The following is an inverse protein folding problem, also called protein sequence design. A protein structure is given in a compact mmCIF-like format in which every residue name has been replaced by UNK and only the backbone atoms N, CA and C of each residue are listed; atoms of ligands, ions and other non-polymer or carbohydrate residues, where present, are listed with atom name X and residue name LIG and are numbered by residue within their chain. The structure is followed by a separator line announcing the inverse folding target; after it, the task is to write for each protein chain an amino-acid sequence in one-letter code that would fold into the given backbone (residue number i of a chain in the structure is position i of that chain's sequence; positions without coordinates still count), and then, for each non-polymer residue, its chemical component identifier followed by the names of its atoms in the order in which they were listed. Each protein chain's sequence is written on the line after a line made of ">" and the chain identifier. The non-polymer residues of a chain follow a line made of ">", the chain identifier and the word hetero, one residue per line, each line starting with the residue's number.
data_IF_072098260864
#
_entry.id   IF_072098260864
#
_cell.length_a   1.000
_cell.length_b   1.000
_cell.length_c   1.000
_cell.angle_alpha   90.00
_cell.angle_beta   90.00
_cell.angle_gamma   90.00
#
_symmetry.space_group_name_H-M   'P 1'
#
loop_
_entity.id
_entity.type
_entity.pdbx_description
1 polymer ?
#
# COMPACT_ATOMS: atom_id res chain seq x y z
N UNK A 1 -0.12 -17.72 -10.55
CA UNK A 1 -0.02 -17.08 -9.66
C UNK A 1 1.02 -18.04 -7.91
N UNK A 2 1.08 -16.79 -7.49
CA UNK A 2 1.91 -17.44 -6.07
C UNK A 2 1.38 -16.00 -5.32
N UNK A 3 0.71 -16.68 -4.10
CA UNK A 3 0.43 -15.62 -2.88
C UNK A 3 0.50 -16.40 -1.83
N UNK A 4 1.48 -15.49 -1.04
CA UNK A 4 1.82 -16.35 0.41
C UNK A 4 1.89 -14.63 1.54
N UNK A 5 1.47 -15.39 2.65
CA UNK A 5 1.82 -14.58 3.60
C UNK A 5 2.68 -14.36 4.59
N UNK A 6 3.08 -13.53 4.85
CA UNK A 6 4.35 -12.87 6.05
C UNK A 6 4.25 -12.20 6.94
N UNK A 7 4.26 -12.88 8.49
CA UNK A 7 3.61 -11.92 9.53
C UNK A 7 5.22 -11.64 10.14
N UNK A 8 4.97 -9.77 10.22
CA UNK A 8 5.62 -9.51 11.21
C UNK A 8 6.50 -9.61 12.59
N UNK A 9 7.59 -9.90 12.88
CA UNK A 9 8.15 -10.09 13.78
C UNK A 9 7.91 -9.34 15.23
N UNK A 10 8.18 -9.56 16.34
CA UNK A 10 8.86 -8.94 17.06
C UNK A 10 8.39 -7.22 17.53
N UNK A 11 6.77 -7.34 17.66
CA UNK A 11 5.97 -6.37 18.41
C UNK A 11 6.00 -4.68 16.73
N UNK A 12 6.79 -4.94 15.59
CA UNK A 12 7.18 -4.45 15.18
C UNK A 12 6.31 -3.93 14.00
N UNK A 13 4.66 -4.62 13.85
CA UNK A 13 3.84 -3.81 14.00
C UNK A 13 3.15 -2.92 14.67
N UNK A 14 3.51 -2.67 16.11
CA UNK A 14 3.00 -2.24 17.03
C UNK A 14 3.93 -1.18 16.94
N UNK A 15 5.17 -1.14 16.59
CA UNK A 15 5.99 0.53 16.50
C UNK A 15 5.53 1.31 15.58
N UNK A 16 5.12 0.67 13.96
CA UNK A 16 4.65 1.44 13.11
C UNK A 16 3.25 2.24 13.25
N UNK A 17 2.73 1.62 14.08
CA UNK A 17 1.29 1.80 14.62
C UNK A 17 1.37 3.36 15.61
N UNK A 18 2.19 2.82 16.81
CA UNK A 18 2.68 3.94 17.60
C UNK A 18 2.99 5.14 16.64
N UNK A 19 4.49 5.00 15.93
CA UNK A 19 4.82 6.13 15.46
C UNK A 19 3.60 6.97 14.26
N UNK A 20 3.19 6.18 13.83
CA UNK A 20 1.74 6.93 13.24
C UNK A 20 1.28 7.45 13.70
N UNK A 21 0.45 7.26 14.92
CA UNK A 21 -0.16 7.74 15.99
C UNK A 21 0.43 9.50 16.14
N UNK A 22 1.41 9.53 16.67
CA UNK A 22 2.42 10.73 16.56
C UNK A 22 2.66 11.47 15.71
N UNK A 23 2.42 11.24 13.80
CA UNK A 23 2.32 12.01 13.41
C UNK A 23 1.18 12.43 12.41
N UNK A 24 0.96 13.80 12.54
CA UNK A 24 0.10 14.45 12.71
C UNK A 24 0.30 15.57 11.72
N UNK A 25 1.27 16.20 11.58
CA UNK A 25 1.43 17.14 10.65
C UNK A 25 2.77 16.82 9.82
N UNK A 26 3.05 18.04 9.04
CA UNK A 26 4.74 17.74 8.03
C UNK A 26 5.49 18.14 9.18
N UNK A 27 5.61 18.82 10.20
CA UNK A 27 6.93 19.09 10.92
C UNK A 27 7.28 18.00 11.70
N UNK A 28 6.09 17.03 12.09
CA UNK A 28 6.12 15.81 12.86
C UNK A 28 6.87 14.95 12.04
N UNK A 29 7.22 14.63 11.00
CA UNK A 29 7.76 14.19 9.83
C UNK A 29 9.48 14.36 10.09
N UNK A 30 9.83 15.56 10.29
CA UNK A 30 11.30 16.05 10.82
C UNK A 30 11.23 15.89 12.30
N UNK A 31 10.40 15.87 13.40
CA UNK A 31 10.69 15.61 14.38
C UNK A 31 11.02 14.20 14.84
N UNK A 32 10.21 13.02 14.23
CA UNK A 32 10.60 11.91 14.44
C UNK A 32 11.22 11.35 12.97
N UNK A 33 12.44 12.05 12.32
CA UNK A 33 12.58 11.46 11.03
C UNK A 33 14.00 10.47 11.89
N UNK A 34 14.27 10.21 12.74
CA UNK A 34 15.18 9.64 13.16
C UNK A 34 14.40 8.54 13.25
N UNK A 35 13.37 7.83 13.95
CA UNK A 35 12.53 6.92 14.45
C UNK A 35 11.93 6.43 13.04
N UNK A 36 11.26 7.56 11.67
CA UNK A 36 11.14 6.69 10.89
C UNK A 36 12.50 6.03 9.36
N UNK A 37 13.25 6.60 10.24
CA UNK A 37 14.47 6.49 9.62
C UNK A 37 14.75 4.68 9.81
N UNK A 38 14.77 4.22 11.16
CA UNK A 38 14.80 3.14 11.21
C UNK A 38 13.93 2.45 11.23
N UNK A 39 12.95 2.61 11.56
CA UNK A 39 11.42 1.69 11.05
C UNK A 39 11.74 0.86 9.36
N UNK A 40 12.24 2.34 8.70
CA UNK A 40 12.21 2.31 7.25
C UNK A 40 13.22 0.94 6.98
N UNK A 41 14.28 0.93 7.58
CA UNK A 41 15.12 0.46 7.59
C UNK A 41 14.91 -1.00 7.72
N UNK A 42 14.08 -0.94 8.95
CA UNK A 42 13.64 -2.74 9.61
C UNK A 42 12.86 -3.31 8.56
N UNK A 43 11.83 -2.35 8.26
CA UNK A 43 11.27 -2.78 7.45
C UNK A 43 11.49 -3.37 5.69
N UNK A 44 12.38 -2.45 5.39
CA UNK A 44 13.02 -2.58 4.23
C UNK A 44 14.02 -4.39 4.00
N UNK A 45 14.83 -4.24 5.16
CA UNK A 45 15.08 -5.52 5.63
C UNK A 45 14.34 -6.88 5.48
N UNK A 46 12.90 -6.59 6.09
CA UNK A 46 11.78 -7.83 6.33
C UNK A 46 11.76 -7.88 4.85
N UNK A 47 11.29 -6.89 4.23
CA UNK A 47 10.96 -7.03 2.87
C UNK A 47 12.13 -7.90 1.89
N UNK A 48 13.48 -7.43 2.35
CA UNK A 48 14.38 -7.91 1.27
C UNK A 48 14.42 -9.43 1.71
N UNK A 49 14.43 -10.24 2.89
CA UNK A 49 13.88 -11.41 2.94
C UNK A 49 12.95 -11.97 2.66
N UNK A 50 11.94 -11.21 2.58
CA UNK A 50 10.25 -12.01 2.14
C UNK A 50 10.76 -12.01 0.69
N UNK A 51 11.10 -11.29 -0.63
CA UNK A 51 11.59 -11.47 -1.73
C UNK A 51 12.46 -12.30 -2.26
N UNK A 52 13.26 -12.31 -1.71
CA UNK A 52 14.62 -13.79 -1.76
C UNK A 52 13.90 -15.28 -1.23
N UNK A 53 12.69 -15.20 -0.42
CA UNK A 53 12.45 -16.14 -0.22
C UNK A 53 11.32 -16.66 -1.47
N UNK A 54 10.22 -15.98 -2.10
CA UNK A 54 9.56 -16.17 -2.70
C UNK A 54 10.33 -16.04 -4.41
N UNK A 55 11.31 -15.10 -4.36
CA UNK A 55 12.37 -15.88 -5.26
C UNK A 55 13.18 -16.81 -5.61
N UNK A 56 13.62 -17.31 -4.51
CA UNK A 56 13.69 -18.88 -4.30
C UNK A 56 12.95 -20.08 -4.30
N UNK A 57 11.83 -19.31 -3.94
CA UNK A 57 10.67 -20.71 -4.39
C UNK A 57 9.78 -20.43 -5.79
N UNK A 58 10.22 -19.66 -6.77
CA UNK A 58 9.79 -19.69 -7.93
C UNK A 58 10.92 -19.99 -8.83
N UNK A 59 10.36 -20.94 -10.38
CA UNK A 59 11.42 -21.34 -11.03
C UNK A 59 10.58 -20.33 -12.13
N UNK A 60 9.89 -18.88 -12.24
CA UNK A 60 9.85 -17.79 -12.87
C UNK A 60 11.13 -16.90 -12.79
N UNK A 61 11.27 -16.11 -13.60
CA UNK A 61 12.24 -15.14 -14.14
C UNK A 61 11.48 -14.05 -13.44
N UNK A 62 11.29 -13.34 -12.43
CA UNK A 62 11.23 -11.70 -11.88
C UNK A 62 11.73 -10.63 -12.23
N UNK A 63 11.48 -9.80 -13.12
CA UNK A 63 11.41 -9.06 -13.97
C UNK A 63 11.62 -7.59 -12.41
N UNK A 64 10.65 -7.51 -12.16
CA UNK A 64 11.20 -6.60 -11.05
C UNK A 64 10.01 -6.72 -9.99
N UNK A 65 10.47 -5.83 -8.90
CA UNK A 65 9.85 -5.84 -7.36
C UNK A 65 9.18 -4.67 -7.48
N UNK A 66 7.72 -4.59 -7.19
CA UNK A 66 6.74 -3.40 -6.52
C UNK A 66 6.64 -3.12 -5.57
N UNK A 67 7.17 -1.94 -4.43
CA UNK A 67 7.49 -1.80 -3.52
C UNK A 67 6.90 -0.43 -3.09
N UNK A 68 5.55 -1.04 -2.18
CA UNK A 68 4.77 0.43 -1.96
C UNK A 68 5.58 0.86 -0.35
N UNK A 69 5.81 0.11 0.21
CA UNK A 69 6.43 0.29 1.59
C UNK A 69 5.10 0.00 2.48
N UNK A 70 4.95 1.28 3.26
CA UNK A 70 3.46 1.61 4.44
C UNK A 70 3.91 2.83 4.74
N UNK A 71 2.51 3.22 4.67
CA UNK A 71 2.36 4.80 4.66
C UNK A 71 1.90 5.29 5.97
N UNK A 72 2.69 6.29 6.53
CA UNK A 72 2.55 6.81 7.49
C UNK A 72 2.03 8.12 7.57
N UNK A 73 2.24 8.86 6.36
CA UNK A 73 1.71 10.47 6.82
C UNK A 73 1.07 10.86 5.14
N UNK A 74 -0.23 11.29 4.99
CA UNK A 74 -0.74 11.41 3.76
C UNK A 74 -1.39 12.39 3.58
N UNK A 75 -0.77 13.67 3.06
CA UNK A 75 -2.31 14.89 2.85
C UNK A 75 -1.81 15.64 1.65
N UNK A 76 -2.41 15.29 0.64
CA UNK A 76 -2.73 15.71 -0.75
C UNK A 76 -2.28 17.21 -0.92
N UNK A 77 -3.88 17.92 -0.31
CA UNK A 77 -3.22 19.45 -0.20
C UNK A 77 -2.21 20.10 0.08
N UNK A 78 -1.04 19.37 1.16
CA UNK A 78 0.20 19.76 1.37
C UNK A 78 1.26 19.15 0.04
N UNK A 79 0.42 18.01 -0.85
CA UNK A 79 1.37 17.65 -1.95
C UNK A 79 2.16 16.57 -1.37
N UNK A 80 2.13 16.19 0.04
CA UNK A 80 2.75 14.93 0.71
C UNK A 80 2.05 13.93 0.98
N UNK A 81 3.26 12.96 0.32
CA UNK A 81 2.62 11.36 0.87
C UNK A 81 4.17 10.20 1.39
N UNK A 82 3.67 10.31 2.93
CA UNK A 82 5.33 9.83 3.04
C UNK A 82 4.87 8.26 3.55
N UNK A 83 5.50 7.28 2.38
CA UNK A 83 5.47 5.91 2.78
C UNK A 83 7.45 5.70 3.39
N UNK A 84 7.35 5.18 4.40
CA UNK A 84 8.68 4.22 5.03
C UNK A 84 8.67 2.95 4.00
N UNK A 85 9.78 2.93 3.60
CA UNK A 85 10.51 1.49 2.92
C UNK A 85 11.42 2.32 1.62
N UNK A 86 12.91 2.01 1.98
CA UNK A 86 13.47 2.40 1.26
C UNK A 86 13.86 1.40 -0.33
N UNK A 87 13.38 1.94 -1.00
CA UNK A 87 13.43 1.00 -2.42
C UNK A 87 14.51 0.83 -3.07
N UNK A 88 15.61 1.47 -2.73
CA UNK A 88 17.02 2.00 -3.00
C UNK A 88 17.84 0.69 -2.40
N UNK A 89 17.64 0.40 -0.96
CA UNK A 89 18.47 0.03 -0.55
C UNK A 89 17.82 -1.72 -0.47
N UNK A 90 16.03 -1.84 -0.51
CA UNK A 90 15.89 -2.88 -1.37
C UNK A 90 16.00 -3.66 -2.16
N UNK A 91 16.59 -2.78 -3.44
CA UNK A 91 17.41 -2.71 -4.42
C UNK A 91 19.03 -3.86 -4.63
N UNK A 92 19.32 -2.77 -3.73
CA UNK A 92 21.12 -3.60 -3.64
C UNK A 92 20.55 -4.18 -2.63
N UNK A 93 19.85 -4.79 -1.59
CA UNK A 93 19.53 -6.03 -0.98
C UNK A 93 19.43 -7.28 -1.70
N UNK A 94 18.35 -7.39 -2.31
CA UNK A 94 17.64 -8.42 -3.74
C UNK A 94 18.55 -8.39 -4.73
N UNK A 95 19.04 -7.55 -5.05
CA UNK A 95 19.93 -7.43 -6.41
C UNK A 95 18.71 -7.32 -8.01
N UNK A 96 17.65 -6.58 -7.47
CA UNK A 96 16.59 -6.85 -8.43
C UNK A 96 16.29 -5.05 -8.34
N UNK A 97 15.68 -4.77 -9.62
CA UNK A 97 15.13 -3.63 -10.19
C UNK A 97 13.84 -3.55 -8.91
N UNK A 98 13.63 -2.42 -8.95
CA UNK A 98 12.20 -2.10 -7.53
C UNK A 98 11.92 -0.98 -8.04
N UNK A 99 10.58 -1.14 -7.80
CA UNK A 99 10.23 0.34 -9.04
C UNK A 99 9.00 0.55 -7.29
N UNK A 100 9.35 1.48 -7.04
CA UNK A 100 8.70 2.36 -5.81
C UNK A 100 8.43 3.66 -5.48
N UNK A 101 7.75 4.25 -4.71
CA UNK A 101 7.29 5.79 -4.68
C UNK A 101 5.82 6.00 -5.15
N UNK A 102 5.24 5.28 -5.33
CA UNK A 102 3.97 5.38 -6.17
C UNK A 102 2.83 6.95 -6.31
N UNK A 103 2.93 6.65 -4.79
CA UNK A 103 2.23 8.19 -4.38
C UNK A 103 2.50 9.48 -4.71
N UNK A 104 3.76 9.15 -4.03
CA UNK A 104 4.10 10.47 -4.21
C UNK A 104 4.44 11.26 -5.58
N UNK A 105 4.78 10.06 -6.49
CA UNK A 105 5.37 10.12 -8.24
C UNK A 105 3.56 11.00 -8.89
N UNK A 106 2.26 10.32 -8.24
CA UNK A 106 1.40 11.06 -8.77
C UNK A 106 0.62 11.95 -7.98
N UNK A 107 1.42 12.54 -6.73
CA UNK A 107 1.05 13.86 -6.25
C UNK A 107 1.89 14.82 -6.98
N UNK A 108 3.40 14.41 -7.05
CA UNK A 108 3.77 15.23 -8.32
C UNK A 108 3.40 15.67 -9.31
N UNK A 109 2.39 15.11 -10.39
CA UNK A 109 1.90 14.97 -11.19
C UNK A 109 0.59 15.32 -11.76
N UNK A 110 0.67 15.69 -10.54
CA UNK A 110 -1.23 16.78 -10.06
C UNK A 110 -2.49 15.25 -9.50
N UNK A 111 -1.85 14.49 -9.48
CA UNK A 111 -2.92 13.68 -8.65
C UNK A 111 -2.95 13.33 -7.39
N UNK A 112 -4.15 12.77 -6.15
CA UNK A 112 -3.98 12.70 -4.88
C UNK A 112 -3.16 11.87 -4.32
N UNK A 113 -2.74 11.08 -5.06
CA UNK A 113 -1.58 9.76 -4.29
C UNK A 113 -2.31 8.70 -3.78
N UNK A 114 -3.75 8.22 -4.17
CA UNK A 114 -4.63 8.01 -3.74
C UNK A 114 -6.27 8.18 -4.33
N UNK A 115 -6.98 7.03 -4.44
CA UNK A 115 -6.34 5.55 -4.38
C UNK A 115 -6.01 5.80 -5.99
N UNK A 116 -4.57 4.56 -5.83
CA UNK A 116 -3.95 4.45 -7.44
C UNK A 116 -4.34 2.70 -7.85
N UNK A 117 -5.39 2.38 -7.28
CA UNK A 117 -5.96 1.24 -7.69
C UNK A 117 -6.92 0.75 -9.25
N UNK A 118 -7.75 2.06 -9.01
CA UNK A 118 -8.41 2.36 -10.08
C UNK A 118 -8.06 1.98 -11.65
N UNK A 119 -6.97 2.86 -12.19
CA UNK A 119 -6.08 2.30 -13.11
C UNK A 119 -5.80 1.00 -13.53
N UNK A 120 -5.40 0.32 -12.62
CA UNK A 120 -5.35 -1.52 -12.40
C UNK A 120 -6.78 -1.93 -12.60
N UNK A 121 -7.45 -1.22 -11.87
CA UNK A 121 -8.85 -2.27 -12.10
C UNK A 121 -9.56 -2.02 -13.72
N UNK A 122 -9.44 -0.89 -13.78
CA UNK A 122 -9.23 -0.85 -15.63
C UNK A 122 -8.22 -1.80 -16.73
N UNK A 123 -7.61 -1.63 -16.48
CA UNK A 123 -6.50 -2.56 -16.92
C UNK A 123 -6.71 -4.14 -17.03
N UNK A 124 -7.66 -4.64 -16.04
CA UNK A 124 -8.16 -5.65 -15.49
C UNK A 124 -9.07 -5.71 -16.09
N UNK A 125 -10.10 -5.02 -16.29
CA UNK A 125 -11.38 -5.58 -16.34
C UNK A 125 -11.24 -5.49 -18.68
N UNK A 126 -10.73 -4.60 -18.74
CA UNK A 126 -9.89 -4.63 -20.39
C UNK A 126 -9.45 -5.86 -20.72
N UNK A 127 -8.71 -6.69 -19.94
CA UNK A 127 -7.80 -7.77 -20.07
C UNK A 127 -8.59 -8.97 -19.62
N UNK A 128 -9.62 -9.00 -19.24
CA UNK A 128 -10.51 -9.84 -18.85
C UNK A 128 -11.89 -10.20 -19.75
N UNK A 129 -12.28 -8.76 -20.29
CA UNK A 129 -13.15 -8.34 -21.21
C UNK A 129 -14.66 -8.26 -20.89
N UNK A 130 -14.56 -7.65 -19.26
CA UNK A 130 -15.85 -7.79 -18.74
C UNK A 130 -16.89 -6.62 -19.45
N UNK A 131 -17.96 -7.17 -19.76
CA UNK A 131 -19.05 -5.99 -20.28
C UNK A 131 -18.95 -4.69 -18.92
N UNK A 132 -19.32 -3.93 -19.87
CA UNK A 132 -19.49 -2.42 -19.15
C UNK A 132 -20.98 -1.97 -19.15
N UNK A 133 -21.42 -0.68 -18.29
CA UNK A 133 -20.54 -0.42 -17.35
C UNK A 133 -20.30 -1.40 -16.02
N UNK A 134 -19.22 -1.16 -15.45
CA UNK A 134 -18.99 -1.97 -14.24
C UNK A 134 -18.74 -1.14 -12.82
N UNK A 135 -18.82 -2.05 -11.73
CA UNK A 135 -18.54 -1.31 -10.80
C UNK A 135 -16.96 -2.37 -10.15
N UNK A 136 -16.20 -2.06 -9.34
CA UNK A 136 -15.12 -2.93 -8.97
C UNK A 136 -15.22 -2.36 -7.33
N UNK A 137 -15.83 -3.24 -6.24
CA UNK A 137 -16.36 -2.62 -5.01
C UNK A 137 -14.79 -3.42 -4.22
N UNK A 138 -13.94 -2.40 -3.32
CA UNK A 138 -13.19 -3.12 -2.49
C UNK A 138 -13.65 -2.95 -0.99
N UNK A 139 -13.59 -3.95 0.21
CA UNK A 139 -13.81 -4.21 0.87
C UNK A 139 -12.54 -4.17 1.82
N UNK A 140 -11.81 -3.03 2.12
CA UNK A 140 -10.99 -2.81 3.22
C UNK A 140 -11.63 -2.35 4.40
N UNK A 141 -10.17 -1.90 5.62
CA UNK A 141 -10.65 -1.75 6.77
C UNK A 141 -11.51 -0.02 6.09
N UNK A 142 -11.34 1.20 4.97
CA UNK A 142 -12.41 1.92 4.31
C UNK A 142 -12.77 0.85 3.15
N UNK A 143 -14.11 1.27 2.86
CA UNK A 143 -14.98 0.56 1.45
C UNK A 143 -14.69 1.59 0.51
N UNK A 144 -14.08 1.51 -0.70
CA UNK A 144 -13.89 2.48 -1.96
C UNK A 144 -14.25 1.67 -3.01
N UNK A 145 -14.82 2.62 -3.96
CA UNK A 145 -15.28 2.27 -5.36
C UNK A 145 -14.69 2.43 -6.65
N UNK A 146 -14.46 1.64 -7.43
CA UNK A 146 -14.45 2.08 -8.79
C UNK A 146 -14.87 1.61 -9.76
N UNK A 147 -15.95 2.54 -10.54
CA UNK A 147 -17.22 2.70 -11.54
C UNK A 147 -16.03 2.70 -13.14
N UNK A 148 -16.32 2.33 -14.13
CA UNK A 148 -15.65 2.13 -15.36
C UNK A 148 -17.13 2.07 -16.45
N UNK A 149 -17.10 3.28 -17.12
CA UNK A 149 -18.13 3.60 -18.03
C UNK A 149 -17.65 3.11 -19.48
N UNK A 150 -16.47 2.74 -19.87
CA UNK A 150 -15.93 2.82 -21.09
C UNK A 150 -14.69 2.12 -21.44
N UNK A 151 -14.39 1.37 -22.04
CA UNK A 151 -12.58 1.24 -22.44
C UNK A 151 -11.65 2.37 -23.04
N UNK A 152 -12.46 3.08 -24.12
CA UNK A 152 -11.68 4.40 -24.75
C UNK A 152 -11.42 5.25 -24.14
N UNK A 153 -12.35 6.00 -23.57
CA UNK A 153 -12.34 7.09 -22.73
C UNK A 153 -11.96 6.79 -21.16
N UNK A 154 -10.99 8.04 -20.79
CA UNK A 154 -10.50 7.55 -19.14
C UNK A 154 -11.79 8.37 -18.06
N UNK A 155 -12.69 7.61 -18.76
CA UNK A 155 -13.95 7.51 -17.82
C UNK A 155 -13.75 6.60 -16.87
N UNK A 156 -13.21 6.64 -15.55
CA UNK A 156 -13.69 6.08 -14.54
C UNK A 156 -13.54 6.97 -13.18
N UNK A 157 -14.27 6.67 -12.40
CA UNK A 157 -14.15 7.32 -11.62
C UNK A 157 -13.95 6.41 -10.20
N UNK A 158 -13.34 7.16 -9.08
CA UNK A 158 -13.15 6.16 -7.77
C UNK A 158 -13.50 7.37 -6.67
N UNK A 159 -13.78 6.92 -5.18
CA UNK A 159 -14.23 7.50 -4.38
C UNK A 159 -14.06 6.69 -2.94
N UNK A 160 -13.52 6.67 -2.15
CA UNK A 160 -13.88 6.44 -0.64
C UNK A 160 -15.90 6.43 -0.57
N UNK A 161 -16.52 4.96 0.08
CA UNK A 161 -17.50 4.61 0.02
C UNK A 161 -18.03 5.15 1.96
N UNK A 162 -17.02 4.54 2.61
CA UNK A 162 -16.89 4.61 4.20
C UNK A 162 -16.10 3.55 4.83
N UNK A 163 -17.12 3.10 6.20
CA UNK A 163 -15.95 2.02 6.81
C UNK A 163 -16.68 0.61 5.86
N UNK A 164 -15.04 -0.04 6.27
CA UNK A 164 -15.13 -1.42 5.50
C UNK A 164 -15.18 -2.09 6.91
N UNK A 165 -14.35 -3.02 6.59
CA UNK A 165 -13.82 -4.03 7.85
C UNK A 165 -13.16 -3.51 8.92
N UNK A 166 -12.86 -2.10 9.03
CA UNK A 166 -12.47 -1.66 10.49
C UNK A 166 -13.19 -1.81 11.52
N UNK A 167 -14.51 -1.44 11.40
CA UNK A 167 -15.25 -1.13 12.45
C UNK A 167 -16.04 -2.97 13.01
N UNK A 168 -15.56 -3.92 12.01
CA UNK A 168 -15.93 -5.45 12.43
C UNK A 168 -14.75 -5.88 13.52
N UNK A 169 -13.47 -5.41 12.75
CA UNK A 169 -12.32 -5.39 13.60
C UNK A 169 -12.64 -4.94 15.20
N UNK A 170 -12.83 -3.80 15.34
CA UNK A 170 -12.74 -2.87 16.27
C UNK A 170 -13.48 -3.27 16.90
N UNK A 171 -15.08 -4.09 16.76
CA UNK A 171 -15.83 -5.07 17.68
C UNK A 171 -15.14 -6.47 18.06
N UNK A 172 -14.78 -7.16 16.89
CA UNK A 172 -14.54 -8.10 17.55
C UNK A 172 -12.77 -7.86 18.38
N UNK A 173 -12.34 -6.86 18.36
CA UNK A 173 -11.23 -6.23 19.52
C UNK A 173 -11.77 -6.01 20.73
N UNK A 174 -12.36 -5.40 20.43
CA UNK A 174 -13.61 -5.01 22.08
C UNK A 174 -14.12 -5.98 22.77
N UNK A 175 -14.85 -6.87 22.18
CA UNK A 175 -15.50 -8.21 22.74
C UNK A 175 -14.11 -8.90 22.83
N UNK A 176 -12.46 -9.21 22.96
CA UNK A 176 -11.77 -10.15 23.12
C UNK A 176 -12.01 -11.19 22.47
N UNK A 177 -12.58 -11.35 20.53
CA UNK A 177 -13.15 -12.77 20.74
C UNK A 177 -11.71 -12.55 19.20
N UNK A 178 -10.49 -11.39 19.30
CA UNK A 178 -9.56 -12.07 18.07
C UNK A 178 -9.31 -10.92 17.71
N UNK A 179 -8.43 -10.54 16.97
CA UNK A 179 -7.41 -9.14 16.40
C UNK A 179 -8.03 -8.38 15.16
N UNK A 180 -9.05 -9.55 14.52
CA UNK A 180 -9.72 -8.97 13.35
C UNK A 180 -10.60 -10.22 13.13
N UNK A 181 -11.79 -10.35 12.08
CA UNK A 181 -12.66 -11.19 11.45
C UNK A 181 -12.42 -12.00 11.02
#
# INVERSE_FOLDING_TARGET
>A
EINKYFEYENNFSQKIHSLKDKINTVADLETYSTELQALEKELTIFHSKVVMDIVKNTNKKIDFVGFHGQTIFHDPSKKISKQIGDGKLLSQLTRMTVVYNFRQNDIQNGGEGAPLAPIFHKALVKQIKIELPVCILNIGGISNVTIIGDYEQNHFTSRDLGPGNCLIDAWVRKNKKGNFD
#
